data_IF_594428096194
#
_entry.id   IF_594428096194
#
_cell.length_a   1.000
_cell.length_b   1.000
_cell.length_c   1.000
_cell.angle_alpha   90.00
_cell.angle_beta   90.00
_cell.angle_gamma   90.00
#
_symmetry.space_group_name_H-M   'P 1'
#
loop_
_entity.id
_entity.type
_entity.pdbx_description
1 polymer ?
#
# COMPACT_ATOMS: atom_id res chain seq x y z
N UNK A 1 9.40 -17.69 -11.52
CA UNK A 1 9.62 -18.55 -10.30
C UNK A 1 10.41 -17.97 -9.53
N UNK A 2 11.58 -16.39 -10.01
CA UNK A 2 12.24 -16.07 -8.51
C UNK A 2 10.89 -14.93 -7.80
N UNK A 3 10.04 -14.57 -8.67
CA UNK A 3 9.33 -13.10 -8.01
C UNK A 3 8.26 -13.98 -7.21
N UNK A 4 7.72 -14.59 -7.74
CA UNK A 4 6.83 -16.04 -7.51
C UNK A 4 7.25 -16.40 -5.76
N UNK A 5 8.81 -16.96 -5.43
CA UNK A 5 8.98 -17.93 -4.61
C UNK A 5 9.22 -16.58 -3.03
N UNK A 6 10.13 -15.34 -3.93
CA UNK A 6 9.84 -14.34 -3.26
C UNK A 6 8.74 -13.78 -2.75
N UNK A 7 7.56 -14.09 -3.05
CA UNK A 7 6.47 -13.42 -2.87
C UNK A 7 5.23 -14.12 -2.53
N UNK A 8 4.64 -15.27 -2.44
CA UNK A 8 3.78 -16.41 -2.49
C UNK A 8 4.34 -16.73 -2.01
N UNK A 9 5.42 -17.37 -1.59
CA UNK A 9 5.68 -18.25 -0.56
C UNK A 9 4.88 -18.57 1.12
N UNK A 10 4.59 -19.58 1.56
CA UNK A 10 3.73 -19.34 2.82
C UNK A 10 4.33 -18.67 3.97
N UNK A 11 5.97 -18.93 4.37
CA UNK A 11 6.84 -18.36 5.05
C UNK A 11 6.99 -16.62 4.74
N UNK A 12 6.74 -16.04 2.98
CA UNK A 12 7.08 -15.33 3.30
C UNK A 12 5.67 -13.47 3.15
N UNK A 13 4.99 -14.07 3.70
CA UNK A 13 3.69 -13.48 3.68
C UNK A 13 3.55 -12.35 2.81
N UNK A 14 3.08 -12.10 1.32
CA UNK A 14 3.26 -11.09 0.74
C UNK A 14 3.74 -9.98 0.76
N UNK A 15 5.19 -10.41 0.63
CA UNK A 15 6.34 -9.00 1.02
C UNK A 15 5.83 -7.78 0.18
N UNK A 16 5.58 -6.46 0.53
CA UNK A 16 6.04 -5.48 0.05
C UNK A 16 7.37 -4.88 -0.89
N UNK A 17 6.79 -4.13 -2.00
CA UNK A 17 8.30 -4.02 -2.92
C UNK A 17 9.68 -3.57 -2.23
N UNK A 18 9.41 -3.17 -0.94
CA UNK A 18 11.04 -2.65 -0.27
C UNK A 18 11.62 -4.06 0.15
N UNK A 19 10.40 -4.65 0.48
CA UNK A 19 11.20 -5.66 1.49
C UNK A 19 11.82 -6.73 0.34
N UNK A 20 10.64 -7.03 -0.70
CA UNK A 20 10.75 -8.29 -1.47
C UNK A 20 12.43 -7.61 -2.53
N UNK A 21 12.58 -6.30 -2.92
CA UNK A 21 13.62 -6.10 -3.14
C UNK A 21 14.97 -6.08 -2.09
N UNK A 22 14.60 -5.35 -0.82
CA UNK A 22 15.75 -5.63 0.09
C UNK A 22 16.27 -7.12 0.27
N UNK A 23 15.35 -8.53 0.23
CA UNK A 23 16.13 -9.70 -0.02
C UNK A 23 16.65 -10.51 -1.60
N UNK A 24 15.79 -10.34 -2.04
CA UNK A 24 16.54 -10.72 -3.87
C UNK A 24 17.48 -10.07 -4.39
N UNK A 25 17.98 -8.81 -3.66
CA UNK A 25 19.38 -7.96 -4.18
C UNK A 25 20.42 -8.34 -4.01
N UNK A 26 20.12 -9.43 -2.36
CA UNK A 26 21.33 -10.31 -2.09
C UNK A 26 21.70 -11.22 -2.57
N UNK A 27 21.05 -12.02 -3.41
CA UNK A 27 21.17 -13.21 -4.50
C UNK A 27 20.98 -12.74 -5.40
N UNK A 28 20.59 -12.43 -5.94
CA UNK A 28 20.04 -12.25 -7.68
C UNK A 28 20.34 -10.92 -7.93
N UNK A 29 20.01 -10.29 -9.35
CA UNK A 29 20.84 -9.36 -10.04
C UNK A 29 20.18 -8.99 -11.08
N UNK A 30 19.49 -7.99 -11.97
CA UNK A 30 19.33 -8.04 -13.58
C UNK A 30 18.99 -6.55 -13.40
N UNK A 31 19.25 -6.46 -15.29
CA UNK A 31 18.37 -4.84 -15.25
C UNK A 31 17.05 -4.75 -15.10
N UNK A 32 16.89 -3.63 -14.36
CA UNK A 32 15.15 -3.35 -13.92
C UNK A 32 14.59 -3.87 -13.23
N UNK A 33 15.30 -4.74 -12.57
CA UNK A 33 15.02 -5.72 -11.03
C UNK A 33 14.04 -4.92 -10.21
N UNK A 34 14.24 -3.75 -10.01
CA UNK A 34 13.33 -3.08 -9.17
C UNK A 34 12.09 -2.54 -9.89
N UNK A 35 11.89 -2.32 -10.86
CA UNK A 35 10.44 -2.03 -11.92
C UNK A 35 9.66 -3.89 -11.87
N UNK A 36 10.66 -4.45 -12.06
CA UNK A 36 10.06 -5.67 -11.92
C UNK A 36 9.10 -6.14 -11.25
N UNK A 37 9.98 -6.06 -9.76
CA UNK A 37 9.68 -6.37 -8.44
C UNK A 37 8.30 -5.32 -7.71
N UNK A 38 7.87 -4.44 -8.19
CA UNK A 38 7.00 -3.45 -8.11
C UNK A 38 6.01 -3.62 -8.97
N UNK A 39 5.90 -3.95 -10.71
CA UNK A 39 5.11 -4.19 -11.16
C UNK A 39 4.49 -5.69 -10.66
N UNK A 40 4.91 -6.81 -10.39
CA UNK A 40 4.78 -8.04 -9.80
C UNK A 40 3.89 -7.77 -7.90
N UNK A 41 4.37 -7.37 -7.36
CA UNK A 41 4.12 -6.71 -6.15
C UNK A 41 2.67 -5.83 -6.14
N UNK A 42 2.26 -5.18 -7.14
CA UNK A 42 1.54 -4.11 -7.31
C UNK A 42 -0.17 -5.05 -8.10
N UNK A 43 0.41 -6.45 -8.85
CA UNK A 43 -0.60 -6.96 -9.64
C UNK A 43 -1.32 -7.90 -8.86
N UNK A 44 -0.60 -7.69 -7.32
CA UNK A 44 -1.17 -9.00 -6.23
C UNK A 44 -2.69 -8.60 -5.72
N UNK A 45 -3.68 -9.64 -5.81
CA UNK A 45 -4.90 -9.02 -5.61
C UNK A 45 -4.54 -9.22 -3.67
N UNK A 46 -3.95 -9.91 -3.10
CA UNK A 46 -3.76 -10.21 -1.82
C UNK A 46 -3.20 -8.82 -1.48
N UNK A 47 -1.60 -8.60 -1.85
CA UNK A 47 -1.47 -7.29 -1.32
C UNK A 47 -2.21 -5.82 -1.83
N UNK A 48 -2.97 -5.51 -2.84
CA UNK A 48 -3.94 -4.67 -2.68
C UNK A 48 -5.16 -4.58 -2.05
N UNK A 49 -5.69 -5.66 -1.66
CA UNK A 49 -6.73 -5.35 -0.38
C UNK A 49 -6.25 -5.60 0.94
N UNK A 50 -4.82 -6.11 1.22
CA UNK A 50 -4.31 -5.95 2.79
C UNK A 50 -3.59 -4.91 2.83
N UNK A 51 -2.91 -4.12 1.74
CA UNK A 51 -2.22 -3.02 2.18
C UNK A 51 -2.48 -1.62 1.82
N UNK A 52 -2.66 -1.08 2.76
CA UNK A 52 -3.62 0.33 3.14
C UNK A 52 -2.13 1.02 1.96
N UNK A 53 -2.96 1.88 1.17
CA UNK A 53 -2.12 2.60 0.57
C UNK A 53 -1.95 3.96 1.64
N UNK A 54 -0.17 4.56 1.60
CA UNK A 54 -0.22 5.23 2.98
C UNK A 54 -0.06 6.48 1.44
N UNK A 55 -0.81 6.83 0.30
CA UNK A 55 -1.08 7.85 0.06
C UNK A 55 -1.31 9.22 1.14
N UNK A 56 -0.96 10.17 0.87
CA UNK A 56 -0.97 11.39 1.34
C UNK A 56 -2.52 11.86 1.35
N UNK A 57 -3.04 11.85 2.88
CA UNK A 57 -4.90 12.07 2.71
C UNK A 57 -4.91 13.07 1.76
N UNK A 58 -5.98 12.75 1.18
CA UNK A 58 -6.71 14.03 -0.36
C UNK A 58 -6.79 15.28 0.10
N UNK A 59 -6.07 15.79 1.18
CA UNK A 59 -6.73 17.03 1.34
C UNK A 59 -6.53 17.12 3.16
N UNK A 60 -6.83 18.90 3.31
CA UNK A 60 -6.93 19.02 4.80
C UNK A 60 -8.40 19.01 5.16
N UNK A 61 -9.08 18.07 6.00
CA UNK A 61 -10.39 18.09 6.29
C UNK A 61 -10.60 19.50 6.40
N UNK A 62 -12.12 20.00 5.76
CA UNK A 62 -12.76 21.47 5.69
C UNK A 62 -13.53 21.05 6.99
N UNK A 63 -13.00 21.45 8.36
CA UNK A 63 -14.37 21.55 9.48
C UNK A 63 -15.60 22.39 8.95
N UNK A 64 -16.52 21.10 9.40
CA UNK A 64 -17.77 21.90 9.16
C UNK A 64 -17.70 23.95 10.23
N UNK A 65 -18.34 24.13 9.70
CA UNK A 65 -18.43 25.71 10.55
C UNK A 65 -19.03 25.55 11.67
N UNK A 66 -18.52 26.31 12.73
CA UNK A 66 -18.96 26.36 13.94
C UNK A 66 -20.38 27.01 14.16
N UNK A 67 -21.86 26.70 14.73
CA UNK A 67 -22.47 27.22 14.69
C UNK A 67 -22.62 28.17 16.00
N UNK A 68 -23.20 29.30 15.60
CA UNK A 68 -23.35 30.93 16.99
C UNK A 68 -24.37 29.80 17.99
N UNK A 69 -24.96 29.10 17.31
CA UNK A 69 -26.32 28.97 18.30
C UNK A 69 -26.73 27.93 18.80
N UNK A 70 -27.63 27.68 19.87
CA UNK A 70 -27.77 25.83 19.56
C UNK A 70 -29.25 26.31 18.52
N UNK A 71 -29.04 25.20 18.15
CA UNK A 71 -29.99 24.16 16.92
C UNK A 71 -29.55 24.97 15.69
N UNK A 72 -28.79 25.81 15.19
CA UNK A 72 -27.95 26.39 13.81
C UNK A 72 -27.85 25.09 12.95
N UNK A 73 -27.11 23.71 13.46
CA UNK A 73 -26.61 22.52 12.75
C UNK A 73 -27.02 21.56 13.47
N UNK A 74 -28.09 20.80 12.51
CA UNK A 74 -28.40 19.34 13.08
C UNK A 74 -27.97 18.12 11.98
N UNK A 75 -27.00 17.16 12.65
CA UNK A 75 -26.70 16.33 11.82
C UNK A 75 -27.33 14.95 12.63
N UNK A 76 -27.86 14.31 11.56
CA UNK A 76 -28.49 12.50 11.55
C UNK A 76 -27.28 11.76 10.88
N UNK A 77 -27.52 10.46 11.50
CA UNK A 77 -26.80 9.54 10.87
C UNK A 77 -27.53 8.43 9.95
#
# INVERSE_FOLDING_TARGET
MILEEGHRSGLRIHPGVTKMYQDLKKLFWWSGTKKQISEFVYACLVCQKSKIEHQKLSGLLQPLFVPEWKWDNIAMD
#
